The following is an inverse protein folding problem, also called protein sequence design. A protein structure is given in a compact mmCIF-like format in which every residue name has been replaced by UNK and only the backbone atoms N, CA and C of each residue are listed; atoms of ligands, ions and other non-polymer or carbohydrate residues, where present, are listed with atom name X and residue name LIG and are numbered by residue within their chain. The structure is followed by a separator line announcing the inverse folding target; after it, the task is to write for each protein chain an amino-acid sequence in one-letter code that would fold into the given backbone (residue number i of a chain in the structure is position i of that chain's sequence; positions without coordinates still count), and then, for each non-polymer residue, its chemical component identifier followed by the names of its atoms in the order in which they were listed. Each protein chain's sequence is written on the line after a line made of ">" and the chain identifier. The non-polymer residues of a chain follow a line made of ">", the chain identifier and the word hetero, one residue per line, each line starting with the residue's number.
data_IF_848390882632
#
_entry.id   IF_848390882632
#
_cell.length_a   1.000
_cell.length_b   1.000
_cell.length_c   1.000
_cell.angle_alpha   90.00
_cell.angle_beta   90.00
_cell.angle_gamma   90.00
#
_symmetry.space_group_name_H-M   'P 1'
#
loop_
_entity.id
_entity.type
_entity.pdbx_description
1 polymer ?
#
# COMPACT_ATOMS: atom_id res chain seq x y z
N UNK A 1 -51.98 -19.35 34.60
CA UNK A 1 -50.90 -17.97 35.14
C UNK A 1 -49.80 -17.74 34.66
N UNK A 2 -49.54 -16.88 33.43
CA UNK A 2 -48.86 -16.60 32.38
C UNK A 2 -48.05 -17.36 31.92
N UNK A 3 -48.03 -17.28 30.71
CA UNK A 3 -46.83 -18.18 29.46
C UNK A 3 -45.99 -16.53 29.29
N UNK A 4 -44.66 -16.75 29.18
CA UNK A 4 -43.96 -16.03 29.02
C UNK A 4 -42.81 -16.15 27.60
N UNK A 5 -43.21 -15.26 27.01
CA UNK A 5 -43.21 -14.93 25.88
C UNK A 5 -41.66 -14.08 25.61
N UNK A 6 -40.33 -14.86 25.52
CA UNK A 6 -39.66 -13.67 25.63
C UNK A 6 -39.26 -13.53 24.12
N UNK A 7 -40.05 -12.10 23.81
CA UNK A 7 -39.24 -11.80 22.76
C UNK A 7 -37.92 -11.38 22.16
N UNK A 8 -37.20 -12.25 21.26
CA UNK A 8 -35.83 -11.48 20.83
C UNK A 8 -35.80 -10.22 20.20
N UNK A 9 -35.26 -9.16 21.23
CA UNK A 9 -35.05 -8.24 20.85
C UNK A 9 -33.75 -7.97 19.35
N UNK A 10 -33.68 -7.33 18.25
CA UNK A 10 -32.61 -7.49 17.30
C UNK A 10 -31.40 -6.73 17.95
N UNK A 11 -30.67 -7.70 17.60
CA UNK A 11 -29.40 -7.28 18.86
C UNK A 11 -28.58 -6.06 17.21
N UNK A 12 -29.17 -4.64 17.58
CA UNK A 12 -28.08 -3.75 17.00
C UNK A 12 -27.23 -4.25 17.07
N UNK A 13 -26.41 -4.28 14.95
CA UNK A 13 -24.94 -4.33 14.92
C UNK A 13 -24.75 -3.29 15.13
N UNK A 14 -23.93 -2.78 16.70
CA UNK A 14 -23.31 -1.58 16.19
C UNK A 14 -22.21 -1.31 15.44
N UNK A 15 -22.18 -1.42 14.32
CA UNK A 15 -21.31 -0.68 13.08
C UNK A 15 -20.44 0.01 13.99
N UNK A 16 -19.29 -0.47 14.49
CA UNK A 16 -18.38 0.67 14.94
C UNK A 16 -17.40 1.02 13.70
N UNK A 17 -17.91 2.28 13.68
CA UNK A 17 -17.04 2.93 12.84
C UNK A 17 -15.65 3.38 12.87
N UNK A 18 -15.10 2.27 11.73
CA UNK A 18 -14.17 2.52 11.75
C UNK A 18 -13.33 3.54 11.49
N UNK A 19 -12.34 3.86 12.02
CA UNK A 19 -11.24 5.26 12.15
C UNK A 19 -11.72 6.09 10.63
N UNK A 20 -11.58 7.37 10.56
CA UNK A 20 -12.21 8.06 9.53
C UNK A 20 -10.74 7.84 9.39
N UNK A 21 -10.45 7.30 7.80
CA UNK A 21 -9.47 7.23 7.25
C UNK A 21 -9.20 8.32 6.25
N UNK A 22 -8.63 8.97 5.95
CA UNK A 22 -8.58 9.89 4.99
C UNK A 22 -8.72 9.14 3.52
N UNK A 23 -9.44 10.22 2.72
CA UNK A 23 -10.19 9.47 1.30
C UNK A 23 -8.77 9.26 0.95
N UNK A 24 -9.02 8.29 -0.05
CA UNK A 24 -7.98 8.07 -0.64
C UNK A 24 -7.69 9.11 -2.14
N UNK A 25 -6.09 9.23 -2.70
CA UNK A 25 -6.13 9.93 -3.43
C UNK A 25 -6.96 10.19 -4.34
N UNK A 26 -7.46 11.64 -5.04
CA UNK A 26 -7.75 11.00 -6.34
C UNK A 26 -7.01 10.79 -7.63
N UNK A 27 -7.72 10.03 -8.35
CA UNK A 27 -6.61 9.71 -9.71
C UNK A 27 -6.33 11.67 -10.38
N UNK A 28 -5.06 11.82 -10.61
CA UNK A 28 -5.37 13.50 -11.26
C UNK A 28 -4.64 14.27 -10.53
N UNK A 29 -4.56 13.98 -9.32
CA UNK A 29 -3.64 14.82 -7.52
C UNK A 29 -2.12 14.11 -7.73
N UNK A 30 -1.53 15.25 -6.98
CA UNK A 30 -0.20 14.79 -7.18
C UNK A 30 0.01 13.87 -6.04
N UNK A 31 1.16 13.22 -5.87
CA UNK A 31 1.72 12.04 -4.82
C UNK A 31 2.02 13.32 -3.46
N UNK A 32 1.63 12.75 -2.73
CA UNK A 32 1.29 13.75 -1.62
C UNK A 32 3.23 13.40 -1.24
N UNK A 33 4.13 14.64 -1.38
CA UNK A 33 5.32 14.98 -0.77
C UNK A 33 5.38 15.00 1.02
N UNK A 34 6.29 13.14 1.37
CA UNK A 34 6.46 12.50 2.29
C UNK A 34 7.82 12.51 2.21
N UNK A 35 8.96 12.62 2.98
CA UNK A 35 10.05 11.65 3.38
C UNK A 35 10.11 10.26 3.24
N UNK A 36 10.38 9.23 2.71
CA UNK A 36 10.72 8.03 2.72
C UNK A 36 11.79 7.34 3.17
N UNK A 37 12.58 6.73 3.46
CA UNK A 37 13.89 5.74 3.26
C UNK A 37 14.30 4.85 2.22
N UNK A 38 15.53 5.06 1.95
CA UNK A 38 15.52 3.81 0.66
C UNK A 38 16.29 2.39 1.97
N UNK A 39 15.83 1.38 1.14
CA UNK A 39 16.25 0.23 1.68
C UNK A 39 17.65 0.01 2.20
N UNK A 40 18.61 0.67 2.76
CA UNK A 40 19.74 0.56 2.89
C UNK A 40 20.13 1.04 4.52
N UNK A 41 21.20 0.25 4.86
CA UNK A 41 21.76 0.47 5.93
C UNK A 41 23.20 1.29 6.08
N UNK A 42 23.07 2.67 6.84
CA UNK A 42 22.09 3.34 7.22
C UNK A 42 21.07 3.64 6.77
N UNK A 43 19.83 4.22 7.23
CA UNK A 43 18.71 5.05 6.22
C UNK A 43 19.33 6.05 5.95
N UNK A 44 18.65 6.19 4.57
CA UNK A 44 19.33 7.55 3.48
C UNK A 44 17.38 8.25 3.17
N UNK A 45 17.75 9.21 3.94
CA UNK A 45 15.85 9.87 3.54
C UNK A 45 15.79 10.48 2.67
N UNK A 46 14.38 10.09 1.53
CA UNK A 46 15.06 11.32 0.23
C UNK A 46 13.36 12.03 0.46
N UNK A 47 12.91 12.88 -0.71
CA UNK A 47 11.85 12.94 -0.82
C UNK A 47 10.76 11.95 -1.66
N UNK A 48 10.06 12.04 -1.74
CA UNK A 48 8.97 10.68 -3.09
C UNK A 48 8.84 11.53 -3.96
N UNK A 49 8.28 13.04 -3.68
CA UNK A 49 8.76 14.21 -4.99
C UNK A 49 9.30 14.36 -5.92
N UNK A 50 10.25 14.29 -5.49
CA UNK A 50 11.82 14.01 -6.13
C UNK A 50 11.87 12.91 -6.87
N UNK A 51 11.61 11.94 -6.06
CA UNK A 51 12.00 10.36 -6.88
C UNK A 51 10.49 10.48 -7.93
N UNK A 52 10.01 10.85 -7.90
CA UNK A 52 8.78 10.38 -9.23
C UNK A 52 8.66 11.65 -9.97
N UNK A 53 9.30 12.57 -9.83
CA UNK A 53 9.68 13.89 -10.83
C UNK A 53 10.36 12.95 -12.26
N UNK A 54 9.40 13.83 -13.35
CA UNK A 54 10.19 13.16 -14.91
C UNK A 54 9.89 11.42 -14.74
N UNK A 55 9.36 10.81 -14.05
CA UNK A 55 9.23 9.18 -13.89
C UNK A 55 7.71 8.63 -14.24
N UNK A 56 7.76 7.58 -15.13
CA UNK A 56 6.39 6.51 -14.66
C UNK A 56 6.86 5.25 -14.22
N UNK A 57 5.73 6.03 -12.33
CA UNK A 57 6.18 4.77 -11.83
C UNK A 57 4.72 3.70 -11.09
N UNK A 58 5.35 2.89 -10.46
CA UNK A 58 4.39 1.30 -9.73
C UNK A 58 4.61 1.68 -8.39
N UNK A 59 3.69 1.90 -7.65
CA UNK A 59 4.31 0.59 -6.60
C UNK A 59 3.36 -0.56 -6.43
N UNK A 60 4.58 -1.22 -5.81
CA UNK A 60 3.63 -3.01 -4.97
C UNK A 60 4.56 -4.11 -4.87
N UNK A 61 4.23 -4.92 -4.34
CA UNK A 61 5.01 -6.60 -4.47
C UNK A 61 4.64 -7.39 -5.46
N UNK A 62 5.42 -8.12 -6.23
CA UNK A 62 5.14 -8.72 -7.46
C UNK A 62 5.70 -8.90 -8.35
N UNK A 63 6.21 -7.76 -8.96
CA UNK A 63 6.49 -7.67 -10.32
C UNK A 63 7.85 -8.27 -10.96
N UNK A 64 8.58 -9.12 -10.39
CA UNK A 64 9.74 -9.97 -10.90
C UNK A 64 9.46 -10.40 -11.88
N UNK A 65 8.31 -10.83 -12.29
CA UNK A 65 8.30 -11.52 -13.16
C UNK A 65 7.49 -10.45 -14.18
N UNK A 66 6.68 -9.70 -14.17
CA UNK A 66 6.53 -8.90 -14.98
C UNK A 66 6.95 -7.52 -15.46
N UNK A 67 7.96 -7.73 -14.97
CA UNK A 67 9.24 -6.29 -15.18
C UNK A 67 9.20 -6.04 -16.90
N UNK A 68 9.67 -7.04 -17.75
CA UNK A 68 9.50 -6.74 -19.01
C UNK A 68 8.01 -6.35 -19.78
N UNK A 69 7.45 -6.89 -19.52
CA UNK A 69 5.81 -6.28 -19.79
C UNK A 69 5.38 -4.71 -19.38
N UNK A 70 6.46 -4.36 -18.03
CA UNK A 70 5.75 -3.27 -17.53
C UNK A 70 6.88 -2.32 -18.33
N UNK A 71 8.42 -2.75 -18.49
CA UNK A 71 9.56 -1.64 -19.12
C UNK A 71 8.86 -1.81 -21.19
N UNK A 72 7.91 -2.45 -21.58
CA UNK A 72 7.32 -2.37 -22.77
C UNK A 72 6.09 -1.26 -22.25
N UNK A 73 5.43 -0.83 -21.65
CA UNK A 73 4.42 -0.03 -21.60
C UNK A 73 5.28 1.47 -21.12
N UNK A 74 6.46 1.47 -20.58
CA UNK A 74 6.82 2.78 -20.83
C UNK A 74 7.37 3.16 -19.20
N UNK A 75 7.07 2.01 -18.19
CA UNK A 75 7.54 2.10 -16.93
C UNK A 75 9.06 2.24 -16.84
N UNK A 76 9.46 2.98 -15.88
CA UNK A 76 10.54 3.59 -15.29
C UNK A 76 11.10 2.99 -14.45
N UNK A 77 10.39 2.59 -13.33
CA UNK A 77 10.34 1.57 -11.96
C UNK A 77 9.58 1.57 -11.43
N UNK A 78 9.81 0.62 -10.24
CA UNK A 78 8.50 -0.08 -9.85
C UNK A 78 9.14 -0.33 -8.27
N UNK A 79 8.26 0.89 -7.44
CA UNK A 79 8.89 0.81 -6.07
C UNK A 79 7.89 -0.18 -5.04
N UNK A 80 8.72 -1.27 -4.65
CA UNK A 80 8.23 -1.93 -3.31
C UNK A 80 7.97 -1.70 -2.10
N UNK A 81 7.24 -1.06 -1.70
CA UNK A 81 7.06 0.07 -0.61
C UNK A 81 6.22 -0.61 1.12
N UNK A 82 6.94 -0.70 2.23
CA UNK A 82 6.22 -0.77 3.25
C UNK A 82 6.51 0.14 4.82
N UNK A 83 5.51 -0.33 5.28
CA UNK A 83 5.71 0.24 6.90
C UNK A 83 6.19 -0.92 7.57
N UNK A 84 8.31 -0.59 7.11
CA UNK A 84 8.79 -1.41 7.77
C UNK A 84 10.32 -1.20 8.01
N UNK A 85 11.59 -0.99 8.66
CA UNK A 85 12.33 -0.17 9.00
C UNK A 85 13.70 -0.75 7.80
N UNK A 86 14.72 0.35 7.47
CA UNK A 86 15.34 0.13 6.00
C UNK A 86 16.26 -1.28 6.42
N UNK A 87 16.57 -1.61 7.31
CA UNK A 87 17.28 -3.22 7.55
C UNK A 87 16.92 -4.29 6.88
N UNK A 88 15.48 -4.47 7.25
CA UNK A 88 14.38 -5.74 6.97
C UNK A 88 14.31 -5.29 5.28
N UNK A 89 14.19 -3.88 5.01
CA UNK A 89 14.17 -4.15 3.64
C UNK A 89 14.51 -3.80 2.79
N UNK A 90 16.19 -3.54 3.61
CA UNK A 90 17.38 -4.25 2.55
C UNK A 90 17.42 -5.56 2.35
N UNK A 91 17.42 -6.19 3.41
CA UNK A 91 17.86 -7.47 3.70
C UNK A 91 16.82 -8.60 2.54
N UNK A 92 15.13 -7.58 2.74
CA UNK A 92 14.19 -8.75 1.89
C UNK A 92 14.69 -8.34 0.18
N UNK A 93 14.73 -6.95 -0.34
CA UNK A 93 15.63 -7.02 -1.37
C UNK A 93 16.70 -7.55 -2.16
N UNK A 94 17.58 -7.96 -0.92
CA UNK A 94 18.72 -8.96 -1.21
C UNK A 94 18.49 -10.32 -1.55
N UNK A 95 17.10 -11.36 -0.71
CA UNK A 95 17.18 -12.07 -0.63
C UNK A 95 16.35 -12.38 -2.48
N UNK A 96 14.92 -11.37 -2.67
CA UNK A 96 14.69 -11.40 -4.10
C UNK A 96 15.53 -10.95 -5.07
N UNK A 97 17.26 -10.88 -5.04
CA UNK A 97 18.33 -10.40 -5.95
C UNK A 97 17.69 -9.61 -6.97
N UNK A 98 17.17 -8.49 -6.69
CA UNK A 98 16.71 -7.47 -7.58
C UNK A 98 17.30 -6.39 -8.21
N UNK A 99 18.78 -6.65 -7.74
CA UNK A 99 19.90 -5.43 -7.92
C UNK A 99 19.79 -4.42 -9.96
N UNK A 100 19.93 -5.98 -10.58
CA UNK A 100 19.39 -5.66 -12.10
C UNK A 100 17.99 -5.29 -12.37
N UNK A 101 17.21 -5.37 -12.20
CA UNK A 101 15.72 -4.89 -12.20
C UNK A 101 15.32 -3.40 -12.20
N UNK A 102 14.24 -3.26 -12.69
CA UNK A 102 13.82 -1.78 -12.28
C UNK A 102 12.54 -1.77 -10.67
N UNK A 103 12.92 -2.67 -9.81
CA UNK A 103 12.17 -2.84 -8.97
C UNK A 103 13.19 -2.15 -7.65
N UNK A 104 12.69 -1.07 -6.96
CA UNK A 104 12.94 -0.63 -5.70
C UNK A 104 12.53 -0.95 -4.70
N UNK A 105 13.07 -0.92 -3.58
CA UNK A 105 12.50 -0.92 -2.30
C UNK A 105 12.45 0.45 -1.21
N UNK A 106 11.19 0.87 -0.37
CA UNK A 106 11.59 1.72 0.49
C UNK A 106 10.84 1.67 1.55
N UNK A 107 11.24 2.08 2.30
CA UNK A 107 10.56 2.43 3.71
C UNK A 107 9.40 3.57 4.20
N UNK A 108 8.61 3.25 5.02
CA UNK A 108 7.77 4.00 5.25
C UNK A 108 8.06 3.98 6.63
N UNK A 109 8.77 4.03 7.34
CA UNK A 109 9.39 4.36 8.88
C UNK A 109 8.36 4.78 9.75
N UNK A 110 6.90 4.35 10.16
CA UNK A 110 6.60 5.54 11.48
C UNK A 110 5.02 5.53 10.01
N UNK A 111 4.99 5.26 8.90
CA UNK A 111 3.91 5.03 8.51
C UNK A 111 3.44 6.37 7.94
N UNK A 112 3.98 7.29 7.39
CA UNK A 112 4.15 9.21 7.46
C UNK A 112 3.41 8.91 6.03
N UNK A 113 3.74 8.35 5.17
CA UNK A 113 3.19 7.87 3.57
C UNK A 113 2.04 7.37 3.63
N UNK A 114 2.23 6.30 4.36
CA UNK A 114 0.77 5.75 4.55
C UNK A 114 -0.35 6.24 5.17
N UNK A 115 -0.18 7.23 5.93
CA UNK A 115 -1.43 7.97 6.56
C UNK A 115 -1.52 9.20 5.24
N UNK A 116 -0.84 9.61 4.63
CA UNK A 116 -0.81 10.91 3.88
C UNK A 116 -1.95 10.03 2.63
N UNK A 117 -1.68 8.77 2.80
CA UNK A 117 -2.20 8.15 1.53
C UNK A 117 -3.66 7.68 1.83
N UNK A 118 -4.04 8.08 3.22
CA UNK A 118 -5.28 6.92 3.78
C UNK A 118 -5.45 5.54 3.46
N UNK A 119 -3.99 4.92 3.40
CA UNK A 119 -3.78 3.80 3.53
C UNK A 119 -3.39 2.98 4.45
N UNK A 120 -3.26 3.40 5.70
CA UNK A 120 -3.04 3.26 7.76
C UNK A 120 -3.81 2.14 7.65
N UNK A 121 -3.20 1.07 8.05
CA UNK A 121 -4.09 -0.06 8.72
C UNK A 121 -3.80 0.04 10.13
N UNK A 122 -4.58 0.13 11.02
CA UNK A 122 -5.09 0.28 12.55
C UNK A 122 -5.71 -0.77 13.25
N UNK A 123 -5.82 -1.93 12.88
CA UNK A 123 -6.67 -2.58 12.89
C UNK A 123 -6.19 -3.81 14.40
N UNK A 124 -7.07 -3.74 15.33
CA UNK A 124 -6.60 -4.40 16.62
C UNK A 124 -5.87 -5.62 16.48
N UNK A 125 -5.80 -6.42 15.66
CA UNK A 125 -5.44 -7.86 15.20
C UNK A 125 -4.36 -7.41 14.58
N UNK A 126 -3.52 -6.32 13.74
CA UNK A 126 -2.41 -5.90 13.14
C UNK A 126 -1.81 -5.48 14.05
N UNK A 127 -2.15 -4.27 15.07
CA UNK A 127 -1.50 -4.04 16.35
C UNK A 127 -0.97 -5.25 17.04
N UNK A 128 -2.11 -5.89 17.72
CA UNK A 128 -1.76 -6.71 18.54
C UNK A 128 -0.53 -8.27 18.44
N UNK A 129 -0.13 -8.27 16.65
CA UNK A 129 0.31 -9.11 15.70
C UNK A 129 1.92 -8.11 15.45
N UNK A 130 1.92 -7.23 15.68
CA UNK A 130 3.00 -6.60 14.88
C UNK A 130 3.84 -5.33 15.61
N UNK A 131 2.72 -4.95 16.58
CA UNK A 131 3.37 -3.91 17.86
C UNK A 131 2.46 -2.63 17.11
N UNK A 132 2.75 -2.14 15.91
CA UNK A 132 2.34 -0.69 15.46
C UNK A 132 1.62 -0.62 13.90
N UNK A 133 0.76 0.31 13.75
CA UNK A 133 -0.19 0.06 12.65
C UNK A 133 1.22 -0.50 10.69
N UNK A 134 0.54 -0.69 10.17
CA UNK A 134 1.07 -1.35 9.03
C UNK A 134 0.13 0.00 7.91
N UNK A 135 0.59 -0.39 6.59
CA UNK A 135 -0.07 0.38 5.39
C UNK A 135 -1.14 -1.29 5.18
N UNK A 136 -2.45 -0.76 4.19
CA UNK A 136 -3.21 -1.63 3.49
C UNK A 136 -2.22 -1.85 2.35
N UNK A 137 -2.90 -3.20 1.72
CA UNK A 137 -2.76 -3.36 0.22
C UNK A 137 -3.40 -2.80 -0.84
N UNK A 138 -2.38 -1.90 -1.39
CA UNK A 138 -2.99 -1.26 -2.72
C UNK A 138 -1.78 -1.26 -3.91
N UNK A 139 -2.06 -0.86 -5.31
CA UNK A 139 -0.83 -0.07 -6.02
C UNK A 139 -1.22 1.20 -6.83
N UNK A 140 -0.70 1.81 -6.86
CA UNK A 140 -1.08 2.97 -7.74
C UNK A 140 0.20 3.11 -9.37
N UNK A 141 -0.18 3.53 -10.30
CA UNK A 141 0.68 4.54 -10.89
C UNK A 141 0.64 5.86 -11.04
N UNK A 142 1.72 6.34 -11.20
CA UNK A 142 2.42 7.79 -11.24
C UNK A 142 2.81 8.04 -12.60
N UNK A 143 2.42 8.99 -13.35
CA UNK A 143 3.02 9.93 -14.30
C UNK A 143 3.74 11.35 -13.77
N UNK A 144 4.91 11.33 -13.68
CA UNK A 144 5.26 12.97 -13.21
C UNK A 144 4.75 13.36 -11.88
N UNK A 145 5.12 11.89 -10.81
CA UNK A 145 4.36 12.50 -9.69
C UNK A 145 3.18 12.64 -9.59
N UNK A 146 1.97 12.63 -10.59
CA UNK A 146 0.65 12.56 -11.09
C UNK A 146 -0.14 11.57 -11.29
N UNK A 147 -0.85 11.03 -10.06
CA UNK A 147 -1.53 9.76 -9.66
C UNK A 147 -2.56 9.51 -11.20
N UNK A 148 -2.00 8.52 -11.48
CA UNK A 148 -3.43 8.04 -13.08
C UNK A 148 -3.87 6.73 -12.48
N UNK A 149 -4.05 5.92 -11.57
CA UNK A 149 -4.42 4.69 -11.31
C UNK A 149 -4.13 4.31 -9.91
N UNK A 150 -5.56 4.39 -8.76
CA UNK A 150 -5.12 3.96 -7.54
C UNK A 150 -6.13 3.23 -7.02
N UNK A 151 -5.72 1.76 -6.91
CA UNK A 151 -6.46 0.54 -6.22
C UNK A 151 -5.64 0.07 -5.20
N UNK A 152 -7.05 -0.08 -4.02
CA UNK A 152 -6.96 -0.62 -2.70
C UNK A 152 -7.26 -2.23 -3.12
N UNK A 153 -6.85 -2.49 -1.93
CA UNK A 153 -7.17 -4.46 -2.13
C UNK A 153 -8.35 -4.90 -1.01
N UNK A 154 -8.69 -3.60 -0.04
CA UNK A 154 -9.65 -4.20 0.67
C UNK A 154 -10.85 -4.11 0.13
N UNK A 155 -11.68 -4.81 1.47
CA UNK A 155 -12.84 -5.19 1.11
C UNK A 155 -13.63 -4.63 2.48
N UNK A 156 -14.73 -4.92 2.88
CA UNK A 156 -15.56 -4.36 3.97
C UNK A 156 -15.78 -5.91 4.59
N UNK A 157 -15.62 -6.81 4.16
CA UNK A 157 -15.05 -8.25 5.08
C UNK A 157 -13.66 -8.65 5.06
N UNK A 158 -12.54 -7.51 4.17
CA UNK A 158 -11.14 -8.02 4.65
C UNK A 158 -10.62 -6.45 4.09
N UNK A 159 -10.38 -6.10 5.37
CA UNK A 159 -9.79 -4.82 5.44
C UNK A 159 -8.01 -4.50 5.52
N UNK A 160 -7.51 -5.98 5.08
CA UNK A 160 -6.21 -5.68 4.92
C UNK A 160 -5.74 -5.74 3.40
N UNK A 161 -7.15 -6.63 2.68
CA UNK A 161 -6.65 -6.61 1.24
C UNK A 161 -6.18 -8.08 0.89
N UNK A 162 -5.44 -8.93 1.59
CA UNK A 162 -4.92 -9.83 1.63
C UNK A 162 -6.09 -11.25 0.49
N UNK A 163 -7.00 -11.42 0.82
CA UNK A 163 -8.16 -12.21 -0.04
C UNK A 163 -8.33 -12.37 -1.46
N UNK A 164 -8.18 -10.77 -1.93
CA UNK A 164 -8.16 -10.83 -3.22
C UNK A 164 -7.25 -9.22 -3.63
N UNK A 165 -6.29 -9.89 -4.04
CA UNK A 165 -5.20 -8.99 -4.31
C UNK A 165 -5.25 -8.49 -5.92
N UNK A 166 -6.43 -9.00 -6.67
CA UNK A 166 -6.27 -9.01 -8.15
C UNK A 166 -6.03 -7.21 -8.71
N UNK A 167 -6.43 -6.61 -8.37
CA UNK A 167 -6.36 -5.38 -8.60
C UNK A 167 -5.08 -4.65 -8.26
N UNK A 168 -3.87 -4.95 -7.00
CA UNK A 168 -3.12 -4.52 -6.73
C UNK A 168 -1.73 -5.34 -7.05
N UNK A 169 -2.27 -6.66 -8.20
CA UNK A 169 -1.68 -7.19 -8.23
C UNK A 169 -0.71 -6.71 -9.76
N UNK A 170 0.69 -7.38 -10.69
CA UNK A 170 0.85 -7.49 -11.85
C UNK A 170 0.29 -7.19 -12.94
N UNK A 171 -0.81 -8.40 -12.61
CA UNK A 171 -1.61 -8.27 -14.08
C UNK A 171 -2.61 -7.18 -14.00
N UNK A 172 -2.99 -7.02 -12.25
CA UNK A 172 -4.01 -5.58 -12.74
C UNK A 172 -3.53 -4.42 -12.94
N UNK A 173 -2.45 -3.86 -12.59
CA UNK A 173 -1.83 -2.62 -13.08
C UNK A 173 -1.36 -2.96 -14.26
N UNK A 174 -0.92 -3.78 -15.35
CA UNK A 174 -1.01 -3.90 -16.41
C UNK A 174 -2.18 -3.47 -17.06
N UNK A 175 -3.37 -3.86 -17.20
CA UNK A 175 -4.88 -3.46 -17.76
C UNK A 175 -5.07 -1.91 -17.42
N UNK A 176 -4.23 -0.97 -16.15
CA UNK A 176 -4.82 0.11 -16.38
C UNK A 176 -3.70 1.30 -16.86
N UNK A 177 -2.45 0.61 -17.94
CA UNK A 177 -1.32 1.14 -18.09
C UNK A 177 -1.38 0.99 -19.89
#
# INVERSE_FOLDING_TARGET
>A
MLRLLAQQAPRAHCARRFSRSLAYPAVGTKVPDVELDYASWPPTPFSIAERLAGKKTIVVPGYIAAQDALKSKGIDEVLVYCVNDPAVMSAWAADLKIEDTIIKFMCDQGGKFSAALGTTLDHPGVLRALGSPRCKRFAFYADDGVIKAFHVSESPDDPTGDGDFSLSSAEGMLKVL
#
